data_IF_596397298333
#
_entry.id   IF_596397298333
#
_cell.length_a   1.000
_cell.length_b   1.000
_cell.length_c   1.000
_cell.angle_alpha   90.00
_cell.angle_beta   90.00
_cell.angle_gamma   90.00
#
_symmetry.space_group_name_H-M   'P 1'
#
loop_
_entity.id
_entity.type
_entity.pdbx_description
1 polymer ?
#
# COMPACT_ATOMS: atom_id res chain seq x y z
N UNK A 1 -21.07 -15.54 -1.26
CA UNK A 1 -20.81 -14.29 -1.61
C UNK A 1 -19.52 -14.33 -0.30
N UNK A 2 -18.58 -14.57 -0.84
CA UNK A 2 -17.07 -14.70 0.25
C UNK A 2 -16.58 -13.63 0.12
N UNK A 3 -16.55 -12.93 1.26
CA UNK A 3 -15.85 -11.72 1.38
C UNK A 3 -14.40 -11.76 0.66
N UNK A 4 -13.93 -10.90 -0.74
CA UNK A 4 -12.81 -10.24 -1.34
C UNK A 4 -12.04 -9.80 -0.08
N UNK A 5 -11.91 -10.62 1.10
CA UNK A 5 -11.06 -10.38 2.10
C UNK A 5 -9.29 -10.58 2.23
N UNK A 6 -9.11 -9.73 1.20
CA UNK A 6 -7.70 -8.75 0.74
C UNK A 6 -7.80 -7.66 -0.23
N UNK A 7 -8.80 -6.94 -0.07
CA UNK A 7 -8.88 -5.63 -0.15
C UNK A 7 -7.79 -4.85 0.59
N UNK A 8 -7.16 -4.47 0.97
CA UNK A 8 -6.25 -3.19 1.49
C UNK A 8 -6.19 -2.13 1.01
N UNK A 9 -5.94 -1.13 1.69
CA UNK A 9 -6.37 0.44 2.06
C UNK A 9 -4.83 0.90 2.54
N UNK A 10 -4.24 1.89 1.64
CA UNK A 10 -3.20 2.32 2.67
C UNK A 10 -2.98 3.95 1.96
N UNK A 11 -3.04 4.75 3.44
CA UNK A 11 -3.00 6.31 3.20
C UNK A 11 -1.81 6.62 3.38
N UNK A 12 -1.54 8.01 2.63
CA UNK A 12 -0.03 8.32 3.01
C UNK A 12 -0.48 9.51 2.64
N UNK A 13 -0.16 11.04 3.45
CA UNK A 13 -0.08 12.30 3.28
C UNK A 13 -1.25 12.94 3.05
N UNK A 14 -2.55 11.31 2.96
CA UNK A 14 -3.87 12.50 2.81
C UNK A 14 -4.10 11.85 1.05
N UNK A 15 -3.94 10.67 1.01
CA UNK A 15 -3.24 9.62 -0.59
C UNK A 15 -3.73 8.22 0.16
N UNK A 16 -5.29 8.42 -0.35
CA UNK A 16 -5.71 6.63 0.22
C UNK A 16 -5.45 6.04 -1.07
N UNK A 17 -4.93 4.34 -1.12
CA UNK A 17 -4.88 4.02 -2.11
C UNK A 17 -5.53 2.51 -2.41
N UNK A 18 -6.47 2.13 -2.82
CA UNK A 18 -7.00 0.94 -2.59
C UNK A 18 -6.55 -0.27 -3.47
N UNK A 19 -6.00 -1.66 -2.68
CA UNK A 19 -5.27 -2.50 -3.66
C UNK A 19 -5.38 -3.60 -2.91
N UNK A 20 -5.45 -5.08 -4.20
CA UNK A 20 -6.07 -5.83 -3.75
C UNK A 20 -4.86 -7.15 -4.19
N UNK A 21 -4.21 -8.17 -2.97
CA UNK A 21 -3.20 -9.13 -3.40
C UNK A 21 -3.95 -10.28 -3.84
N UNK A 22 -3.66 -10.95 -4.84
CA UNK A 22 -3.95 -11.63 -5.23
C UNK A 22 -2.75 -13.09 -4.77
N UNK A 23 -3.70 -14.62 -5.04
CA UNK A 23 -2.80 -15.82 -4.34
C UNK A 23 -1.30 -16.03 -4.89
N UNK A 24 -0.85 -14.92 -5.72
CA UNK A 24 0.24 -15.38 -6.63
C UNK A 24 1.41 -13.85 -6.30
N UNK A 25 1.43 -13.31 -5.47
CA UNK A 25 2.07 -11.73 -5.01
C UNK A 25 1.78 -11.14 -6.36
N UNK A 26 0.76 -11.06 -6.97
CA UNK A 26 0.12 -9.81 -7.64
C UNK A 26 -0.61 -9.02 -6.61
N UNK A 27 -0.06 -7.49 -6.83
CA UNK A 27 -1.09 -6.18 -6.19
C UNK A 27 -1.72 -5.75 -7.34
N UNK A 28 -2.98 -6.16 -7.42
CA UNK A 28 -4.10 -5.13 -7.90
C UNK A 28 -4.48 -3.68 -7.01
N UNK A 29 -3.90 -2.52 -8.17
CA UNK A 29 -4.73 -1.08 -7.80
C UNK A 29 -6.00 -0.79 -8.38
N UNK A 30 -6.89 -0.87 -7.39
CA UNK A 30 -8.82 -0.84 -7.58
C UNK A 30 -8.92 0.72 -7.62
N UNK A 31 -8.66 1.68 -6.91
CA UNK A 31 -8.94 2.91 -6.49
C UNK A 31 -8.03 3.23 -6.08
N UNK A 32 -7.75 5.05 -6.46
CA UNK A 32 -6.59 6.10 -5.77
C UNK A 32 -7.72 6.93 -5.17
N UNK A 33 -7.93 7.57 -3.84
CA UNK A 33 -8.75 8.70 -3.40
C UNK A 33 -7.37 10.04 -2.96
N UNK A 34 -7.36 10.97 -3.47
CA UNK A 34 -6.69 11.99 -2.96
C UNK A 34 -7.64 12.63 -1.69
N UNK A 35 -7.43 12.46 -0.51
CA UNK A 35 -8.07 13.06 0.72
C UNK A 35 -8.00 14.21 0.67
N UNK A 36 -7.19 15.23 0.49
CA UNK A 36 -6.96 16.72 0.81
C UNK A 36 -7.80 17.35 -0.46
N UNK A 37 -7.53 16.66 -1.90
CA UNK A 37 -8.12 17.63 -2.66
C UNK A 37 -9.83 16.67 -3.42
N UNK A 38 -10.20 15.82 -2.37
CA UNK A 38 -10.81 15.25 -3.32
C UNK A 38 -10.86 14.00 -4.88
N UNK A 39 -10.30 14.59 -5.07
CA UNK A 39 -9.70 13.51 -6.37
C UNK A 39 -10.09 11.85 -6.40
N UNK A 40 -10.65 11.30 -6.58
CA UNK A 40 -10.92 9.99 -6.91
C UNK A 40 -9.95 9.53 -8.15
N UNK A 41 -10.01 8.56 -8.60
CA UNK A 41 -8.74 7.69 -9.18
C UNK A 41 -8.96 6.43 -9.27
N UNK A 42 -10.72 5.78 -10.14
CA UNK A 42 -10.60 4.22 -10.59
C UNK A 42 -10.02 3.67 -11.27
N UNK A 43 -9.22 2.45 -11.22
CA UNK A 43 -8.13 2.46 -11.90
C UNK A 43 -9.24 0.86 -12.93
N UNK A 44 -8.79 0.16 -13.94
CA UNK A 44 -9.35 -0.94 -14.83
C UNK A 44 -8.25 -2.26 -13.77
N UNK A 45 -9.93 -3.12 -13.08
CA UNK A 45 -9.21 -4.52 -12.74
C UNK A 45 -8.25 -5.27 -13.49
N UNK A 46 -7.46 -5.36 -12.82
CA UNK A 46 -6.08 -6.16 -13.26
C UNK A 46 -4.42 -5.22 -13.63
N UNK A 47 -4.95 -3.95 -13.25
CA UNK A 47 -3.78 -2.57 -13.43
C UNK A 47 -2.95 -3.41 -11.60
N UNK A 48 -1.91 -3.36 -12.23
CA UNK A 48 -0.35 -3.57 -11.22
C UNK A 48 -0.11 -2.22 -10.23
N UNK A 49 0.53 -2.00 -9.63
CA UNK A 49 1.02 -1.09 -9.31
C UNK A 49 1.83 0.08 -9.80
N UNK A 50 2.52 -0.44 -10.99
CA UNK A 50 3.23 -0.24 -11.84
C UNK A 50 2.68 0.67 -13.22
N UNK A 51 1.52 0.38 -13.76
CA UNK A 51 0.53 0.49 -14.33
C UNK A 51 -0.01 2.06 -13.84
N UNK A 52 -0.46 1.81 -12.65
CA UNK A 52 -1.63 2.60 -11.59
C UNK A 52 -0.24 3.69 -11.56
N UNK A 53 0.99 3.70 -11.28
CA UNK A 53 1.71 4.79 -10.94
C UNK A 53 2.10 5.73 -12.19
N UNK A 54 2.23 5.22 -13.89
CA UNK A 54 2.57 5.27 -14.76
C UNK A 54 1.25 6.29 -15.25
N UNK A 55 0.45 6.19 -14.53
CA UNK A 55 -0.99 6.52 -15.21
C UNK A 55 -1.11 7.78 -14.41
N UNK A 56 -0.93 8.24 -12.63
CA UNK A 56 -1.28 9.03 -12.07
C UNK A 56 -0.15 9.72 -11.93
N UNK A 57 -0.12 11.17 -11.74
CA UNK A 57 0.78 12.28 -11.35
C UNK A 57 2.05 11.89 -10.41
N UNK A 58 2.63 12.63 -10.81
CA UNK A 58 4.15 12.13 -9.76
C UNK A 58 3.62 12.69 -8.20
N UNK A 59 2.45 13.36 -7.52
CA UNK A 59 2.27 13.51 -6.21
C UNK A 59 1.99 12.17 -5.89
N UNK A 60 1.23 11.25 -6.30
CA UNK A 60 0.53 9.67 -6.23
C UNK A 60 1.99 8.73 -5.40
N UNK A 61 3.10 9.38 -5.96
CA UNK A 61 4.38 8.75 -5.57
C UNK A 61 4.48 8.15 -4.11
N UNK A 62 3.73 9.15 -3.01
CA UNK A 62 3.85 8.79 -1.92
C UNK A 62 3.20 7.42 -1.72
N UNK A 63 2.02 7.52 -1.71
CA UNK A 63 0.82 6.49 -1.57
C UNK A 63 1.82 5.15 -2.12
N UNK A 64 2.29 4.98 -3.25
CA UNK A 64 2.25 3.92 -4.40
C UNK A 64 3.68 3.43 -3.57
N UNK A 65 5.07 4.00 -3.16
CA UNK A 65 5.98 4.03 -2.10
C UNK A 65 5.30 3.21 -0.96
N UNK A 66 4.27 3.38 -0.09
CA UNK A 66 3.73 3.04 0.77
C UNK A 66 2.94 1.89 0.70
N UNK A 67 2.43 1.55 -0.68
CA UNK A 67 1.94 0.40 -1.54
C UNK A 67 2.88 -0.42 -1.37
N UNK A 68 3.58 0.16 -1.61
CA UNK A 68 4.96 -0.74 -2.50
C UNK A 68 5.86 -1.45 -0.96
N UNK A 69 5.82 -0.82 -0.07
CA UNK A 69 6.39 -1.07 1.18
C UNK A 69 5.60 -1.99 2.20
N UNK A 70 4.20 -1.73 2.19
CA UNK A 70 3.38 -2.74 2.78
C UNK A 70 3.13 -4.33 1.84
N UNK A 71 3.44 -4.13 0.60
CA UNK A 71 3.34 -5.45 -0.41
C UNK A 71 4.86 -6.20 -0.08
N UNK A 72 5.88 -5.58 0.37
CA UNK A 72 7.26 -6.23 0.71
C UNK A 72 7.41 -6.57 1.54
N UNK A 73 6.75 -5.78 2.62
CA UNK A 73 6.84 -6.33 4.32
C UNK A 73 5.78 -7.53 4.26
N UNK A 74 5.15 -7.68 3.67
CA UNK A 74 3.72 -9.11 3.23
C UNK A 74 4.46 -9.96 2.81
N UNK A 75 5.95 -9.68 1.71
CA UNK A 75 6.30 -10.50 0.53
C UNK A 75 7.15 -11.46 1.69
N UNK A 76 8.34 -10.45 2.38
CA UNK A 76 9.20 -11.17 2.90
C UNK A 76 9.01 -11.46 4.57
N UNK A 77 8.90 -13.07 4.21
CA UNK A 77 8.45 -14.06 5.22
C UNK A 77 9.61 -14.20 6.40
N UNK A 78 10.22 -12.77 6.81
CA UNK A 78 11.32 -13.23 7.62
C UNK A 78 11.76 -11.23 8.60
N UNK A 79 10.90 -10.31 7.96
CA UNK A 79 11.07 -9.67 8.66
C UNK A 79 10.25 -8.94 10.09
N UNK A 80 10.12 -9.80 10.70
CA UNK A 80 8.86 -9.84 11.61
C UNK A 80 10.37 -9.74 13.00
N UNK A 81 11.61 -9.12 13.07
CA UNK A 81 12.42 -9.17 13.52
C UNK A 81 13.39 -8.17 13.92
N UNK A 82 12.44 -6.78 13.40
CA UNK A 82 12.67 -5.37 13.91
C UNK A 82 11.67 -4.55 14.08
N UNK A 83 11.07 -4.85 15.19
CA UNK A 83 10.67 -4.13 16.53
C UNK A 83 11.57 -3.66 16.71
N UNK A 84 11.79 -2.01 16.63
CA UNK A 84 13.00 -0.90 17.69
C UNK A 84 12.41 -1.79 18.88
N UNK A 85 12.92 -2.39 19.72
CA UNK A 85 13.00 -2.83 20.98
C UNK A 85 13.70 -0.91 21.26
N UNK A 86 12.29 -0.52 22.49
CA UNK A 86 12.90 0.42 23.02
C UNK A 86 14.00 -0.08 23.93
N UNK A 87 15.30 -0.12 23.93
CA UNK A 87 16.12 -0.27 24.53
C UNK A 87 16.09 0.52 25.91
N UNK A 88 15.03 0.74 26.92
CA UNK A 88 15.32 1.05 28.41
C UNK A 88 16.36 0.78 28.67
N UNK A 89 17.53 2.11 28.16
CA UNK A 89 18.90 2.38 28.72
C UNK A 89 18.68 2.60 30.38
N UNK A 90 18.20 2.12 31.45
CA UNK A 90 18.81 1.56 32.73
C UNK A 90 19.94 1.63 32.98
N UNK A 91 20.57 2.06 32.99
CA UNK A 91 22.13 2.13 33.63
C UNK A 91 22.27 2.71 35.40
N UNK A 92 21.85 1.85 36.05
CA UNK A 92 22.59 1.94 37.69
C UNK A 92 23.86 2.66 37.51
#
# INVERSE_FOLDING_TARGET
MVPDDRTRRTEVNGLEAVWTMKKYRHIEIRQASDTTTGEVIEFAPGTDLAAAREQTSRHWAAVWDGVAHQMWTEWIPGHRNSQPTPTTRSLE
#
